data_IF_381209941896
#
_entry.id   IF_381209941896
#
_cell.length_a   1.000
_cell.length_b   1.000
_cell.length_c   1.000
_cell.angle_alpha   90.00
_cell.angle_beta   90.00
_cell.angle_gamma   90.00
#
_symmetry.space_group_name_H-M   'P 1'
#
loop_
_entity.id
_entity.type
_entity.pdbx_description
1 polymer ?
#
# COMPACT_ATOMS: atom_id res chain seq x y z
N UNK A 1 -12.38 -29.68 -62.02
CA UNK A 1 -13.10 -28.09 -61.54
C UNK A 1 -12.30 -28.47 -59.74
N UNK A 2 -11.89 -28.32 -58.95
CA UNK A 2 -11.81 -28.26 -57.77
C UNK A 2 -11.81 -27.59 -56.80
N UNK A 3 -12.89 -27.27 -55.98
CA UNK A 3 -13.43 -26.62 -54.91
C UNK A 3 -12.80 -26.52 -53.92
N UNK A 4 -11.37 -25.49 -53.60
CA UNK A 4 -10.60 -25.61 -52.71
C UNK A 4 -11.60 -24.41 -51.56
N UNK A 5 -11.83 -25.33 -50.83
CA UNK A 5 -12.92 -24.73 -49.56
C UNK A 5 -11.46 -24.10 -48.74
N UNK A 6 -11.38 -22.86 -48.64
CA UNK A 6 -10.68 -22.17 -47.53
C UNK A 6 -11.12 -22.28 -45.80
N UNK A 7 -10.54 -23.18 -45.03
CA UNK A 7 -11.18 -22.90 -43.78
C UNK A 7 -10.54 -21.69 -43.18
N UNK A 8 -10.55 -20.63 -43.08
CA UNK A 8 -9.97 -19.77 -42.54
C UNK A 8 -10.23 -20.11 -41.24
N UNK A 9 -9.82 -20.47 -40.53
CA UNK A 9 -9.27 -20.65 -38.62
C UNK A 9 -9.57 -19.13 -38.53
N UNK A 10 -10.92 -18.25 -38.21
CA UNK A 10 -11.28 -17.38 -37.42
C UNK A 10 -10.15 -17.47 -36.19
N UNK A 11 -9.09 -16.57 -36.06
CA UNK A 11 -8.29 -16.36 -34.81
C UNK A 11 -9.50 -16.11 -33.82
N UNK A 12 -9.99 -16.37 -32.59
CA UNK A 12 -10.69 -16.35 -31.50
C UNK A 12 -9.76 -15.24 -30.67
N UNK A 13 -10.66 -14.04 -31.77
CA UNK A 13 -10.16 -13.07 -30.54
C UNK A 13 -10.69 -13.11 -28.94
N UNK A 14 -9.90 -12.82 -28.47
CA UNK A 14 -10.00 -12.48 -26.84
C UNK A 14 -10.96 -11.64 -26.34
N UNK A 15 -12.03 -12.18 -26.30
CA UNK A 15 -13.36 -11.52 -25.71
C UNK A 15 -13.00 -10.42 -24.71
N UNK A 16 -13.42 -9.22 -24.49
CA UNK A 16 -12.87 -8.02 -23.41
C UNK A 16 -14.12 -8.95 -21.89
N UNK A 17 -13.18 -8.30 -21.11
CA UNK A 17 -13.27 -9.41 -19.99
C UNK A 17 -13.73 -7.44 -18.71
N UNK A 18 -14.40 -7.95 -18.20
CA UNK A 18 -14.40 -7.02 -16.89
C UNK A 18 -13.28 -7.19 -15.57
N UNK A 19 -12.95 -6.37 -14.87
CA UNK A 19 -12.03 -6.58 -13.27
C UNK A 19 -12.69 -5.70 -12.38
N UNK A 20 -12.78 -5.99 -11.68
CA UNK A 20 -13.06 -5.32 -10.33
C UNK A 20 -11.66 -4.79 -10.09
N UNK A 21 -11.42 -3.52 -9.77
CA UNK A 21 -10.70 -2.64 -9.15
C UNK A 21 -11.46 -2.00 -7.51
N UNK A 22 -10.29 -1.96 -6.68
CA UNK A 22 -10.32 -0.95 -5.37
C UNK A 22 -10.56 -2.46 -4.84
N UNK A 23 -9.94 -1.89 -3.24
CA UNK A 23 -9.94 -3.08 -1.90
C UNK A 23 -11.13 -2.49 -1.37
N UNK A 24 -11.53 -3.54 -0.93
CA UNK A 24 -12.40 -3.98 -0.32
C UNK A 24 -12.53 -3.51 1.15
N UNK A 25 -13.50 -2.38 2.11
CA UNK A 25 -13.16 -1.40 3.01
C UNK A 25 -14.42 -2.07 3.78
N UNK A 26 -15.50 -2.93 3.37
CA UNK A 26 -16.77 -3.58 4.13
C UNK A 26 -17.28 -2.51 4.59
N UNK A 27 -18.53 -2.81 5.59
CA UNK A 27 -19.50 -1.95 6.13
C UNK A 27 -19.07 -1.62 7.54
N UNK A 28 -19.26 -0.13 7.61
CA UNK A 28 -19.40 0.79 8.54
C UNK A 28 -20.64 0.84 9.06
N UNK A 29 -20.99 1.57 10.38
CA UNK A 29 -22.46 2.34 10.64
C UNK A 29 -22.08 3.39 11.23
N UNK A 30 -22.74 4.34 10.26
CA UNK A 30 -22.53 5.66 10.90
C UNK A 30 -24.35 6.19 11.53
N UNK A 31 -23.46 6.12 12.89
CA UNK A 31 -24.41 6.90 14.13
C UNK A 31 -25.97 5.97 14.31
N UNK A 32 -26.47 6.76 15.75
CA UNK A 32 -27.64 5.77 16.27
C UNK A 32 -28.62 5.79 15.69
N UNK A 33 -28.71 5.84 13.85
CA UNK A 33 -29.97 5.64 13.40
C UNK A 33 -29.49 4.10 12.19
N UNK A 34 -28.88 3.32 12.85
CA UNK A 34 -28.30 2.34 12.34
C UNK A 34 -27.87 2.25 10.78
N UNK A 35 -28.03 3.23 10.34
CA UNK A 35 -27.28 3.26 8.40
C UNK A 35 -26.12 3.14 8.13
N UNK A 36 -25.63 1.89 7.79
CA UNK A 36 -25.09 1.23 7.53
C UNK A 36 -24.46 1.64 5.95
N UNK A 37 -23.07 2.34 6.30
CA UNK A 37 -22.17 2.86 5.02
C UNK A 37 -21.43 1.89 4.83
N UNK A 38 -20.74 1.78 3.21
CA UNK A 38 -20.63 0.65 2.33
C UNK A 38 -19.11 1.34 1.75
N UNK A 39 -18.16 0.71 1.99
CA UNK A 39 -16.78 1.85 0.68
C UNK A 39 -16.09 0.17 0.60
N UNK A 40 -15.38 1.32 -0.80
CA UNK A 40 -14.34 0.36 -1.51
C UNK A 40 -13.57 1.62 -1.53
N UNK A 41 -12.10 1.35 -1.50
CA UNK A 41 -11.18 2.09 -1.67
C UNK A 41 -10.35 1.71 -3.22
N UNK A 42 -10.09 2.77 -3.53
CA UNK A 42 -8.88 3.01 -4.77
C UNK A 42 -7.78 3.75 -3.71
N UNK A 43 -6.39 3.32 -4.40
CA UNK A 43 -5.28 3.20 -3.71
C UNK A 43 -5.28 5.26 -3.02
N UNK A 44 -6.23 5.92 -3.80
CA UNK A 44 -6.25 7.58 -3.34
C UNK A 44 -7.62 8.00 -3.41
N UNK A 45 -9.03 7.19 -3.56
CA UNK A 45 -9.78 8.07 -3.35
C UNK A 45 -11.43 6.34 -2.76
N UNK A 46 -11.71 7.23 -1.84
CA UNK A 46 -12.91 6.05 -1.22
C UNK A 46 -14.13 6.34 -1.38
N UNK A 47 -14.70 5.62 -2.41
CA UNK A 47 -15.78 5.57 -3.11
C UNK A 47 -17.17 4.83 -1.66
N UNK A 48 -17.82 5.66 -1.31
CA UNK A 48 -18.48 5.69 -0.39
C UNK A 48 -19.99 5.45 -1.28
N UNK A 49 -20.71 3.82 -0.98
CA UNK A 49 -21.87 3.06 -1.46
C UNK A 49 -22.59 2.72 -0.54
N UNK A 50 -24.16 3.24 -1.15
CA UNK A 50 -25.06 2.42 -0.60
C UNK A 50 -24.70 0.79 -0.40
N UNK A 51 -26.02 0.17 0.52
CA UNK A 51 -26.09 -1.37 0.77
C UNK A 51 -26.29 -1.76 -1.29
N UNK A 52 -26.63 -1.06 -1.69
CA UNK A 52 -27.15 -1.66 -3.10
C UNK A 52 -26.46 -1.76 -4.08
N UNK A 53 -25.51 -0.72 -4.17
CA UNK A 53 -23.86 -0.14 -4.88
C UNK A 53 -23.22 -1.27 -4.50
N UNK A 54 -22.84 -1.18 -3.24
CA UNK A 54 -21.71 -2.53 -2.89
C UNK A 54 -22.00 -3.82 -3.04
N UNK A 55 -23.48 -4.04 -3.02
CA UNK A 55 -24.10 -5.57 -3.69
C UNK A 55 -23.21 -5.52 -5.75
N UNK A 56 -23.54 -4.80 -5.81
CA UNK A 56 -23.39 -4.57 -7.35
C UNK A 56 -21.52 -4.64 -7.46
N UNK A 57 -21.09 -4.33 -6.33
CA UNK A 57 -19.27 -4.41 -6.69
C UNK A 57 -18.87 -5.54 -6.34
N UNK A 58 -19.68 -6.71 -5.39
CA UNK A 58 -19.75 -8.67 -5.14
C UNK A 58 -20.09 -8.90 -6.41
N UNK A 59 -21.24 -8.37 -7.37
CA UNK A 59 -21.53 -9.25 -8.22
C UNK A 59 -20.58 -8.90 -9.74
N UNK A 60 -20.45 -7.16 -9.45
CA UNK A 60 -19.02 -7.29 -10.73
C UNK A 60 -17.56 -8.10 -10.09
N UNK A 61 -17.20 -8.71 -9.26
CA UNK A 61 -15.48 -9.38 -8.63
C UNK A 61 -16.10 -10.83 -9.32
N UNK A 62 -17.60 -11.72 -9.23
CA UNK A 62 -18.12 -12.64 -9.67
C UNK A 62 -18.58 -12.64 -11.31
N UNK A 63 -18.26 -11.65 -11.75
CA UNK A 63 -18.85 -11.86 -13.18
C UNK A 63 -17.26 -11.42 -14.23
N UNK A 64 -17.83 -11.71 -15.18
CA UNK A 64 -16.33 -12.00 -16.65
C UNK A 64 -16.93 -10.89 -17.61
N UNK A 65 -17.89 -10.59 -17.81
CA UNK A 65 -18.52 -9.25 -18.48
C UNK A 65 -19.54 -8.47 -18.05
N UNK A 66 -19.75 -7.53 -18.50
CA UNK A 66 -20.70 -6.31 -18.30
C UNK A 66 -22.01 -6.97 -18.39
N UNK A 67 -22.37 -7.72 -20.20
CA UNK A 67 -23.14 -8.47 -19.93
C UNK A 67 -23.55 -9.37 -18.52
N UNK A 68 -22.66 -10.19 -18.30
CA UNK A 68 -23.10 -11.31 -17.15
C UNK A 68 -22.93 -10.25 -15.78
N UNK A 69 -22.40 -9.28 -15.58
CA UNK A 69 -22.45 -8.35 -14.37
C UNK A 69 -23.92 -8.20 -14.30
N UNK A 70 -24.65 -7.22 -15.16
CA UNK A 70 -26.09 -6.80 -15.50
C UNK A 70 -27.13 -8.39 -15.20
N UNK A 71 -26.77 -9.33 -15.73
CA UNK A 71 -27.92 -10.21 -15.41
C UNK A 71 -27.69 -11.01 -14.19
N UNK A 72 -26.12 -11.11 -13.81
CA UNK A 72 -25.94 -11.40 -12.02
C UNK A 72 -26.47 -9.81 -11.16
N UNK A 73 -26.93 -8.77 -11.52
CA UNK A 73 -27.28 -8.05 -10.83
C UNK A 73 -28.45 -7.95 -10.64
N UNK A 74 -29.34 -8.10 -12.22
CA UNK A 74 -31.11 -8.40 -12.26
C UNK A 74 -31.51 -9.92 -11.23
N UNK A 75 -30.72 -10.75 -11.62
CA UNK A 75 -31.51 -12.32 -11.08
C UNK A 75 -30.88 -12.49 -9.44
N UNK A 76 -30.14 -11.62 -9.04
CA UNK A 76 -29.38 -11.77 -7.39
C UNK A 76 -30.84 -10.78 -6.81
N UNK A 77 -31.60 -9.71 -7.49
CA UNK A 77 -32.52 -9.05 -7.24
C UNK A 77 -31.36 -7.35 -6.63
N UNK A 78 -30.01 -7.72 -7.09
CA UNK A 78 -29.59 -6.11 -6.36
C UNK A 78 -29.81 -4.95 -7.15
N UNK A 79 -30.42 -4.76 -8.45
CA UNK A 79 -30.92 -3.85 -9.03
C UNK A 79 -32.08 -4.25 -9.77
N UNK A 80 -33.63 -3.42 -10.16
CA UNK A 80 -34.76 -3.71 -10.45
C UNK A 80 -34.60 -3.81 -12.00
N UNK A 81 -34.50 -3.05 -12.74
CA UNK A 81 -33.91 -2.87 -14.31
C UNK A 81 -32.77 -2.54 -14.61
N UNK A 82 -32.36 -2.26 -16.03
CA UNK A 82 -31.30 -2.46 -16.63
C UNK A 82 -30.88 -0.57 -16.81
N UNK A 83 -31.67 0.30 -16.59
CA UNK A 83 -31.73 1.95 -16.26
C UNK A 83 -30.86 1.73 -14.77
N UNK A 84 -31.48 1.35 -14.35
CA UNK A 84 -30.86 1.09 -12.37
C UNK A 84 -29.59 0.56 -12.72
N UNK A 85 -29.55 -0.62 -13.12
CA UNK A 85 -27.50 -0.68 -13.45
C UNK A 85 -26.54 -0.26 -14.25
N UNK A 86 -27.08 0.45 -15.70
CA UNK A 86 -26.63 2.05 -16.11
C UNK A 86 -26.11 2.42 -15.38
N UNK A 87 -26.77 3.29 -14.08
CA UNK A 87 -26.09 4.13 -13.13
C UNK A 87 -25.10 3.55 -12.39
N UNK A 88 -25.32 2.76 -11.93
CA UNK A 88 -24.33 2.11 -10.87
C UNK A 88 -23.11 1.96 -11.59
N UNK A 89 -23.05 1.23 -13.02
CA UNK A 89 -21.99 1.09 -13.78
C UNK A 89 -21.10 2.60 -13.96
N UNK A 90 -22.13 3.11 -14.43
CA UNK A 90 -22.00 5.31 -14.72
C UNK A 90 -20.86 5.43 -13.18
N UNK A 91 -21.66 5.62 -12.19
CA UNK A 91 -20.80 5.50 -11.14
C UNK A 91 -19.58 4.85 -10.65
N UNK A 92 -19.30 3.71 -11.29
CA UNK A 92 -18.72 2.75 -10.56
C UNK A 92 -16.66 2.73 -12.06
N UNK A 93 -17.63 3.80 -13.18
CA UNK A 93 -16.65 3.86 -13.98
C UNK A 93 -16.17 5.43 -14.07
N UNK A 94 -16.61 6.17 -13.40
CA UNK A 94 -16.22 7.47 -13.41
C UNK A 94 -15.02 7.33 -11.81
N UNK A 95 -15.77 6.35 -10.61
CA UNK A 95 -14.54 6.06 -9.80
C UNK A 95 -13.11 4.82 -10.10
N UNK A 96 -13.15 4.92 -11.18
CA UNK A 96 -12.47 3.65 -11.64
C UNK A 96 -12.31 2.91 -10.70
N UNK A 97 -13.47 1.67 -10.59
CA UNK A 97 -13.71 1.27 -9.83
C UNK A 97 -13.83 -0.61 -10.89
N UNK A 98 -14.28 -1.05 -11.89
CA UNK A 98 -13.68 -1.94 -13.46
C UNK A 98 -13.02 -1.29 -14.15
N UNK A 99 -12.18 -2.06 -15.03
CA UNK A 99 -11.93 -2.07 -16.11
C UNK A 99 -12.18 -2.80 -17.31
N UNK A 100 -12.72 -2.64 -18.79
CA UNK A 100 -12.45 -3.50 -19.32
C UNK A 100 -11.00 -3.92 -19.77
N UNK A 101 -10.83 -5.32 -20.40
CA UNK A 101 -9.48 -5.64 -20.57
C UNK A 101 -9.57 -6.67 -22.04
N UNK A 102 -8.59 -6.42 -22.41
CA UNK A 102 -8.59 -7.32 -23.63
C UNK A 102 -6.41 -7.10 -24.01
N UNK A 103 -6.73 -8.34 -25.05
CA UNK A 103 -5.04 -8.63 -24.88
C UNK A 103 -4.58 -7.18 -25.59
N UNK A 104 -4.98 -6.44 -25.97
CA UNK A 104 -4.21 -4.73 -26.55
C UNK A 104 -3.93 -3.82 -25.30
N UNK A 105 -5.21 -4.18 -24.87
CA UNK A 105 -5.31 -3.10 -23.35
C UNK A 105 -4.44 -3.36 -22.08
N UNK A 106 -4.33 -4.55 -21.63
CA UNK A 106 -3.58 -5.03 -20.42
C UNK A 106 -2.42 -4.47 -20.39
N UNK A 107 -1.63 -4.59 -21.57
CA UNK A 107 -0.04 -4.14 -21.85
C UNK A 107 -0.33 -2.08 -21.61
N UNK A 108 -1.40 -1.67 -22.04
CA UNK A 108 -1.11 -0.29 -21.35
C UNK A 108 -1.72 0.18 -20.35
N UNK A 109 -1.91 -1.11 -19.18
CA UNK A 109 -2.38 -0.48 -18.06
C UNK A 109 -1.23 -0.69 -17.13
N UNK A 110 -0.24 0.57 -16.80
CA UNK A 110 0.65 0.43 -16.47
C UNK A 110 0.00 1.43 -15.01
N UNK A 111 -1.13 2.06 -15.14
CA UNK A 111 -1.42 2.70 -14.34
C UNK A 111 -2.27 1.85 -12.95
N UNK A 112 -2.07 0.66 -13.18
CA UNK A 112 -3.12 -0.74 -12.32
C UNK A 112 -1.99 -1.29 -11.31
N UNK A 113 -1.86 -1.17 -10.18
CA UNK A 113 -1.07 -1.76 -9.41
C UNK A 113 -1.85 -3.01 -8.97
N UNK A 114 -1.39 -4.20 -8.55
CA UNK A 114 -1.39 -5.36 -8.16
C UNK A 114 -1.04 -5.90 -7.08
N UNK A 115 -1.82 -5.61 -5.80
CA UNK A 115 -1.25 -6.37 -4.58
C UNK A 115 -1.85 -7.67 -4.24
N UNK A 116 -0.71 -8.72 -3.85
CA UNK A 116 -1.37 -10.12 -3.68
C UNK A 116 -2.18 -10.06 -1.90
N UNK A 117 -2.85 -10.76 -1.92
CA UNK A 117 -3.91 -11.14 -0.83
C UNK A 117 -3.26 -12.62 -0.28
N UNK A 118 -3.18 -12.89 0.94
CA UNK A 118 -2.59 -13.98 2.02
C UNK A 118 -1.14 -14.42 1.64
N UNK A 119 -0.83 -15.60 2.15
CA UNK A 119 0.63 -16.48 2.58
C UNK A 119 0.36 -17.91 1.67
N UNK A 120 1.35 -17.94 0.95
CA UNK A 120 1.54 -19.30 0.98
C UNK A 120 2.30 -20.11 2.17
N UNK A 121 1.60 -21.18 2.29
CA UNK A 121 1.00 -22.51 3.32
C UNK A 121 1.94 -23.72 2.96
N UNK A 122 2.06 -24.16 2.03
CA UNK A 122 1.86 -25.24 1.63
C UNK A 122 1.62 -25.99 0.35
N UNK A 123 2.48 -26.89 -0.35
CA UNK A 123 1.89 -27.24 -1.49
C UNK A 123 1.25 -28.72 -1.13
N UNK A 124 0.27 -29.53 -1.19
CA UNK A 124 -0.33 -30.44 -1.07
C UNK A 124 -0.22 -31.43 -2.62
N UNK A 125 0.64 -32.72 -2.29
CA UNK A 125 1.38 -33.39 -3.31
C UNK A 125 -0.42 -34.49 -3.66
N UNK A 126 -0.83 -34.78 -2.46
CA UNK A 126 -2.29 -35.63 -3.21
C UNK A 126 -3.34 -34.48 -4.02
N UNK A 127 -3.21 -33.32 -3.73
CA UNK A 127 -4.17 -32.56 -4.80
C UNK A 127 -3.64 -31.90 -6.13
N UNK A 128 -2.53 -32.17 -6.04
CA UNK A 128 -1.58 -31.29 -6.75
C UNK A 128 -2.01 -30.02 -6.95
N UNK A 129 -1.94 -29.30 -5.76
CA UNK A 129 -2.61 -28.02 -5.72
C UNK A 129 -1.69 -27.04 -4.79
N UNK A 130 -1.69 -25.91 -4.84
CA UNK A 130 -0.65 -24.91 -4.47
C UNK A 130 -1.75 -24.38 -2.93
N UNK A 131 -1.51 -24.37 -1.32
CA UNK A 131 -2.20 -23.59 -0.62
C UNK A 131 -2.13 -22.25 -0.09
N UNK A 132 -2.95 -21.32 -0.32
CA UNK A 132 -2.94 -20.14 0.54
C UNK A 132 -3.75 -19.97 1.59
N UNK A 133 -3.02 -18.97 2.16
CA UNK A 133 -3.94 -18.86 3.51
C UNK A 133 -4.45 -17.29 3.04
N UNK A 134 -5.41 -16.72 2.93
CA UNK A 134 -5.89 -15.20 2.82
C UNK A 134 -6.50 -15.13 4.27
N UNK A 135 -6.20 -13.80 4.55
CA UNK A 135 -6.86 -12.89 5.49
C UNK A 135 -8.04 -12.70 5.58
N UNK A 136 -8.78 -12.18 4.43
CA UNK A 136 -9.74 -11.66 4.47
C UNK A 136 -10.28 -12.08 3.01
N UNK A 137 -11.38 -13.26 2.90
CA UNK A 137 -12.48 -13.94 4.05
C UNK A 137 -10.62 -14.71 4.54
N UNK A 138 -10.79 -14.93 6.16
CA UNK A 138 -10.12 -16.19 6.98
C UNK A 138 -9.92 -17.52 6.10
N UNK A 139 -9.59 -17.78 5.26
CA UNK A 139 -9.69 -19.13 4.71
C UNK A 139 -8.31 -19.66 4.15
N UNK A 140 -8.44 -21.16 3.67
CA UNK A 140 -7.28 -21.40 2.65
C UNK A 140 -8.00 -21.74 1.89
N UNK A 141 -7.04 -21.36 0.51
CA UNK A 141 -7.78 -21.25 -0.78
C UNK A 141 -6.81 -22.00 -1.61
N UNK A 142 -6.97 -23.36 -2.46
CA UNK A 142 -6.14 -23.64 -3.35
C UNK A 142 -6.00 -23.53 -4.30
N UNK A 143 -4.87 -23.36 -5.16
CA UNK A 143 -4.64 -23.21 -6.40
C UNK A 143 -3.90 -24.04 -6.90
N UNK A 144 -4.30 -23.81 -8.92
CA UNK A 144 -2.77 -24.76 -9.56
C UNK A 144 -1.70 -24.58 -10.08
N UNK A 145 -0.98 -24.75 -10.22
CA UNK A 145 -0.22 -24.42 -10.87
C UNK A 145 0.22 -22.91 -11.79
N UNK A 146 -0.78 -23.08 -12.73
CA UNK A 146 -0.52 -21.81 -13.34
C UNK A 146 -0.96 -20.45 -12.56
N UNK A 147 -2.35 -21.02 -12.04
CA UNK A 147 -3.04 -19.81 -10.94
C UNK A 147 -2.07 -19.11 -9.33
N UNK A 148 -1.26 -20.87 -9.22
CA UNK A 148 -0.18 -19.94 -8.42
C UNK A 148 1.19 -19.34 -8.90
N UNK A 149 1.00 -19.80 -10.00
CA UNK A 149 2.13 -18.97 -10.83
C UNK A 149 1.78 -17.14 -10.94
N UNK A 150 0.59 -17.31 -11.71
CA UNK A 150 -0.02 -15.80 -11.59
C UNK A 150 0.01 -15.50 -10.28
N UNK A 151 -0.85 -15.98 -9.04
CA UNK A 151 -0.83 -15.29 -8.17
C UNK A 151 0.54 -14.29 -7.15
N UNK A 152 1.39 -15.47 -7.53
CA UNK A 152 2.90 -14.96 -6.92
C UNK A 152 3.48 -13.88 -7.85
N UNK A 153 3.27 -13.49 -9.08
CA UNK A 153 3.74 -12.93 -9.80
C UNK A 153 3.54 -11.70 -9.35
N UNK A 154 2.37 -11.05 -8.50
CA UNK A 154 1.96 -9.97 -7.69
C UNK A 154 3.18 -9.52 -6.73
N UNK A 155 4.35 -8.97 -6.66
CA UNK A 155 5.11 -8.88 -5.92
C UNK A 155 4.61 -7.32 -5.34
N UNK A 156 4.03 -7.38 -4.07
CA UNK A 156 3.77 -5.90 -3.63
C UNK A 156 2.70 -4.78 -4.18
N UNK A 157 3.32 -3.95 -4.82
CA UNK A 157 2.66 -2.95 -5.89
C UNK A 157 3.27 -3.18 -7.45
N UNK A 158 3.19 -4.75 -7.94
CA UNK A 158 4.00 -4.24 -9.53
C UNK A 158 2.40 -3.81 -10.05
N UNK A 159 2.64 -3.39 -11.20
CA UNK A 159 1.98 -3.36 -12.52
C UNK A 159 1.57 -4.20 -12.90
N UNK A 160 0.03 -4.20 -13.70
CA UNK A 160 -0.16 -5.49 -14.88
C UNK A 160 0.87 -5.47 -15.85
N UNK A 161 1.44 -5.01 -16.13
CA UNK A 161 2.59 -4.86 -17.07
C UNK A 161 3.71 -6.12 -16.44
N UNK A 162 4.11 -5.53 -15.41
CA UNK A 162 5.18 -6.44 -14.84
C UNK A 162 4.72 -7.64 -13.84
N UNK A 163 3.36 -8.15 -14.12
CA UNK A 163 3.09 -9.45 -13.61
C UNK A 163 2.93 -9.88 -14.90
N UNK A 164 2.55 -9.34 -15.86
CA UNK A 164 2.79 -10.19 -17.23
C UNK A 164 4.35 -10.70 -18.02
N UNK A 165 5.16 -9.74 -17.90
CA UNK A 165 6.32 -9.72 -17.88
C UNK A 165 6.91 -11.03 -16.96
N UNK A 166 6.62 -10.90 -15.37
CA UNK A 166 7.26 -12.00 -14.84
C UNK A 166 6.82 -13.52 -15.33
N UNK A 167 5.50 -13.64 -15.32
CA UNK A 167 4.89 -14.72 -16.23
C UNK A 167 5.28 -15.03 -17.72
N UNK A 168 5.61 -13.95 -18.46
CA UNK A 168 6.38 -14.25 -19.30
C UNK A 168 7.75 -15.15 -19.16
N UNK A 169 8.40 -14.54 -18.01
CA UNK A 169 9.68 -15.06 -17.89
C UNK A 169 10.24 -16.82 -17.62
N UNK A 170 9.17 -16.93 -16.41
CA UNK A 170 8.45 -18.41 -16.28
C UNK A 170 8.27 -19.42 -17.52
N UNK A 171 7.73 -18.39 -18.31
CA UNK A 171 6.97 -18.79 -19.72
C UNK A 171 7.54 -19.52 -20.87
N UNK A 172 9.05 -19.42 -20.82
CA UNK A 172 9.79 -19.97 -21.92
C UNK A 172 9.18 -18.20 -22.77
N UNK A 173 9.66 -17.08 -22.22
CA UNK A 173 9.74 -15.53 -22.90
C UNK A 173 8.72 -15.25 -23.87
N UNK A 174 7.51 -16.24 -23.72
CA UNK A 174 6.42 -16.25 -24.58
C UNK A 174 5.37 -14.52 -24.13
N UNK A 175 5.34 -13.59 -24.48
CA UNK A 175 4.36 -12.43 -23.89
C UNK A 175 3.34 -12.75 -23.98
N UNK A 176 2.98 -13.07 -25.08
CA UNK A 176 1.49 -13.18 -25.63
C UNK A 176 1.06 -14.33 -25.06
N UNK A 177 1.41 -15.43 -24.61
CA UNK A 177 0.92 -16.69 -24.05
C UNK A 177 0.76 -16.24 -22.46
N UNK A 178 1.47 -15.47 -21.85
CA UNK A 178 1.57 -14.71 -21.03
C UNK A 178 0.58 -14.12 -20.67
N UNK A 179 0.31 -13.06 -21.39
CA UNK A 179 -1.12 -12.11 -21.81
C UNK A 179 -2.31 -13.35 -21.45
N UNK A 180 -2.17 -14.08 -22.20
CA UNK A 180 -3.59 -14.70 -22.40
C UNK A 180 -3.67 -15.74 -21.23
N UNK A 181 -2.39 -16.18 -20.24
CA UNK A 181 -2.56 -16.96 -18.69
C UNK A 181 -2.88 -16.01 -18.34
N UNK A 182 -2.63 -14.60 -17.83
CA UNK A 182 -3.40 -13.46 -16.61
C UNK A 182 -4.71 -12.95 -17.21
N UNK A 183 -4.71 -12.67 -18.51
CA UNK A 183 -6.10 -12.85 -18.84
C UNK A 183 -7.17 -13.94 -18.39
N UNK A 184 -6.77 -14.87 -18.22
CA UNK A 184 -7.72 -16.24 -17.99
C UNK A 184 -7.67 -16.19 -16.71
N UNK A 185 -6.62 -15.73 -15.81
CA UNK A 185 -6.65 -16.40 -14.30
C UNK A 185 -6.90 -14.89 -13.47
N UNK A 186 -6.34 -14.06 -13.87
CA UNK A 186 -6.62 -12.87 -13.24
C UNK A 186 -8.02 -12.69 -12.66
N UNK A 187 -9.19 -12.63 -13.22
CA UNK A 187 -10.62 -13.05 -12.43
C UNK A 187 -10.67 -13.68 -11.41
N UNK A 188 -10.47 -15.02 -11.43
CA UNK A 188 -9.90 -15.91 -10.82
C UNK A 188 -9.69 -15.62 -9.14
N UNK A 189 -8.29 -14.84 -9.15
CA UNK A 189 -7.86 -14.33 -8.63
C UNK A 189 -8.40 -13.18 -7.63
N UNK A 190 -8.99 -12.38 -8.37
CA UNK A 190 -9.66 -11.12 -7.79
C UNK A 190 -10.96 -11.91 -6.75
N UNK A 191 -11.85 -12.39 -7.54
CA UNK A 191 -13.02 -12.91 -7.33
C UNK A 191 -12.97 -14.12 -5.92
N UNK A 192 -11.56 -14.62 -5.77
CA UNK A 192 -11.26 -15.32 -4.68
C UNK A 192 -10.73 -14.12 -3.53
N UNK A 193 -10.77 -12.53 -3.68
CA UNK A 193 -10.12 -12.14 -2.73
C UNK A 193 -8.46 -12.05 -2.32
N UNK A 194 -8.17 -12.54 -3.71
CA UNK A 194 -6.40 -13.40 -3.92
C UNK A 194 -5.49 -11.81 -4.12
N UNK A 195 -6.33 -11.27 -5.35
CA UNK A 195 -5.76 -10.17 -5.69
C UNK A 195 -6.79 -9.04 -5.39
N UNK A 196 -6.15 -7.96 -4.83
CA UNK A 196 -6.44 -6.67 -5.06
C UNK A 196 -5.86 -5.90 -6.14
N UNK A 197 -6.68 -4.80 -7.16
CA UNK A 197 -6.09 -3.90 -8.23
C UNK A 197 -6.55 -2.51 -8.33
N UNK A 198 -5.48 -1.65 -7.81
CA UNK A 198 -5.96 -0.53 -7.59
C UNK A 198 -5.67 0.32 -8.49
N UNK A 199 -5.93 1.60 -8.89
CA UNK A 199 -5.91 2.12 -10.17
C UNK A 199 -5.24 3.85 -9.66
N UNK A 200 -3.68 4.09 -9.91
CA UNK A 200 -3.37 4.75 -9.84
C UNK A 200 -3.16 6.31 -10.46
N UNK A 201 -3.53 5.78 -11.59
CA UNK A 201 -3.75 7.19 -12.44
C UNK A 201 -2.14 7.31 -12.68
N UNK A 202 -2.08 8.87 -13.05
CA UNK A 202 -1.12 10.01 -13.71
C UNK A 202 0.55 9.72 -12.35
N UNK A 203 0.49 9.41 -11.70
CA UNK A 203 2.02 9.06 -10.61
C UNK A 203 2.79 7.89 -11.23
N UNK A 204 2.87 7.57 -12.93
CA UNK A 204 3.67 7.19 -13.06
C UNK A 204 4.67 8.59 -13.94
N UNK A 205 3.86 9.19 -14.39
CA UNK A 205 4.57 10.75 -14.29
C UNK A 205 5.55 11.48 -13.46
N UNK A 206 4.81 11.07 -12.29
CA UNK A 206 5.26 12.02 -10.98
C UNK A 206 6.96 11.07 -10.87
N UNK A 207 6.95 9.23 -11.13
CA UNK A 207 7.45 8.87 -10.54
C UNK A 207 8.77 8.19 -11.77
N UNK A 208 8.33 8.95 -12.78
CA UNK A 208 9.21 7.84 -13.91
C UNK A 208 9.94 8.62 -14.25
N UNK A 209 10.54 10.22 -13.72
CA UNK A 209 11.55 10.81 -13.80
C UNK A 209 12.76 10.42 -13.57
N UNK A 210 13.71 9.69 -14.33
CA UNK A 210 14.70 8.76 -13.45
C UNK A 210 15.98 9.55 -13.66
N UNK A 211 15.88 10.98 -13.12
CA UNK A 211 16.86 11.90 -12.85
C UNK A 211 17.07 12.36 -11.63
N UNK A 212 16.32 11.64 -10.49
CA UNK A 212 16.68 11.38 -9.00
C UNK A 212 17.48 10.62 -8.61
N UNK A 213 18.27 10.49 -9.40
CA UNK A 213 19.78 9.42 -9.02
C UNK A 213 20.95 10.69 -8.84
N UNK A 214 20.86 11.66 -8.16
CA UNK A 214 21.84 12.64 -7.68
C UNK A 214 21.63 13.18 -6.70
N UNK A 215 21.86 12.61 -5.27
CA UNK A 215 22.32 14.21 -4.56
C UNK A 215 21.15 14.39 -3.85
N UNK A 216 20.53 13.50 -2.80
CA UNK A 216 19.65 13.99 -1.24
C UNK A 216 20.67 14.83 -0.58
N UNK A 217 21.16 16.19 -1.11
CA UNK A 217 21.89 16.66 0.08
C UNK A 217 20.50 17.55 0.32
N UNK A 218 19.84 17.04 1.54
CA UNK A 218 19.39 17.90 2.57
C UNK A 218 20.03 17.61 4.26
N UNK A 219 21.06 18.40 4.40
CA UNK A 219 22.29 18.04 5.52
C UNK A 219 21.96 18.24 6.73
N UNK A 220 21.03 19.59 6.65
CA UNK A 220 20.56 19.95 8.01
C UNK A 220 19.48 18.79 8.75
N UNK A 221 18.95 18.02 8.46
CA UNK A 221 18.06 17.40 9.55
C UNK A 221 19.08 16.26 9.80
N UNK A 222 19.98 15.82 9.08
CA UNK A 222 20.88 14.93 9.84
C UNK A 222 22.42 15.29 10.51
N UNK A 223 22.61 16.65 10.53
CA UNK A 223 23.60 17.35 10.75
C UNK A 223 23.07 17.30 12.10
N UNK A 224 24.53 16.62 12.75
CA UNK A 224 25.09 16.38 14.04
C UNK A 224 25.35 17.10 15.35
N UNK A 225 25.79 17.80 14.32
CA UNK A 225 26.73 19.10 14.93
C UNK A 225 25.99 20.29 15.30
N UNK A 226 24.57 20.13 15.39
CA UNK A 226 24.18 21.08 16.12
C UNK A 226 23.11 20.87 16.78
N UNK A 227 23.05 19.59 17.26
CA UNK A 227 22.32 18.72 18.44
C UNK A 227 22.20 19.46 20.12
N UNK A 228 21.37 19.93 20.26
CA UNK A 228 21.25 20.46 21.92
C UNK A 228 20.30 19.60 22.73
N UNK A 229 20.14 19.78 24.13
CA UNK A 229 19.34 19.57 25.08
C UNK A 229 17.90 19.19 24.46
N UNK A 230 17.46 20.07 23.93
CA UNK A 230 15.93 20.45 23.58
C UNK A 230 15.67 19.76 21.96
N UNK A 231 16.76 19.18 21.62
CA UNK A 231 16.69 19.22 20.15
C UNK A 231 15.64 18.05 19.80
N UNK A 232 14.72 17.95 19.06
CA UNK A 232 13.69 17.39 18.65
C UNK A 232 14.20 15.86 17.95
N UNK A 233 13.93 14.43 18.33
CA UNK A 233 14.25 13.85 17.55
C UNK A 233 13.63 12.92 17.31
N UNK A 234 13.24 12.02 15.65
CA UNK A 234 12.43 10.99 15.20
C UNK A 234 12.79 10.08 14.56
N UNK A 235 12.19 8.84 15.19
CA UNK A 235 12.84 7.64 14.35
C UNK A 235 12.15 7.11 12.93
N UNK A 236 13.52 6.81 12.16
CA UNK A 236 13.15 6.35 10.44
C UNK A 236 12.82 4.79 10.91
N UNK A 237 12.32 4.09 9.87
CA UNK A 237 12.21 2.76 10.07
C UNK A 237 11.33 1.90 10.69
N UNK A 238 11.58 0.59 10.51
CA UNK A 238 11.03 -0.36 10.91
C UNK A 238 11.73 -1.80 11.44
N UNK A 239 11.35 -2.28 12.79
CA UNK A 239 12.23 -3.37 12.83
C UNK A 239 12.11 -4.63 12.01
N UNK A 240 12.57 -5.40 12.04
CA UNK A 240 12.83 -6.57 10.97
C UNK A 240 13.30 -7.66 11.22
N UNK A 241 13.70 -7.73 12.49
CA UNK A 241 14.27 -9.13 13.41
C UNK A 241 16.08 -8.64 13.91
N UNK A 242 16.51 -9.76 14.21
CA UNK A 242 17.61 -9.82 15.44
C UNK A 242 18.54 -10.58 14.33
N UNK A 243 20.19 -9.71 14.39
CA UNK A 243 21.33 -10.79 14.19
C UNK A 243 21.22 -11.68 14.97
N UNK A 244 21.28 -13.04 14.65
CA UNK A 244 21.95 -13.95 16.07
C UNK A 244 22.79 -15.01 15.21
N UNK A 245 24.18 -14.21 15.64
CA UNK A 245 25.34 -14.74 15.84
C UNK A 245 26.02 -15.78 17.14
N UNK A 246 25.78 -16.63 17.19
CA UNK A 246 25.37 -18.03 18.67
C UNK A 246 25.87 -17.27 20.11
N UNK A 247 25.30 -17.12 20.63
CA UNK A 247 25.28 -17.97 22.32
C UNK A 247 25.62 -17.23 22.97
N UNK A 248 26.85 -15.98 22.90
CA UNK A 248 27.17 -15.24 23.66
C UNK A 248 27.49 -13.60 22.81
N UNK A 249 27.26 -13.27 21.84
CA UNK A 249 27.85 -12.24 21.76
C UNK A 249 26.56 -11.47 21.60
N UNK A 250 25.79 -9.37 22.06
CA UNK A 250 25.15 -8.98 21.68
C UNK A 250 24.41 -9.40 21.00
N UNK A 251 22.73 -9.42 21.36
CA UNK A 251 21.79 -9.29 19.92
C UNK A 251 21.62 -7.77 19.23
N UNK A 252 22.41 -7.72 17.94
CA UNK A 252 22.06 -6.77 17.22
C UNK A 252 20.78 -6.58 16.35
N UNK A 253 19.81 -5.67 16.47
CA UNK A 253 18.89 -5.29 16.22
C UNK A 253 18.82 -4.62 14.87
N UNK A 254 17.67 -5.48 13.86
CA UNK A 254 17.88 -4.79 12.54
C UNK A 254 16.78 -4.44 11.93
N UNK A 255 17.13 -2.96 11.31
CA UNK A 255 16.15 -1.86 11.06
C UNK A 255 16.44 -1.76 9.57
N UNK A 256 14.86 -2.16 8.91
CA UNK A 256 14.90 -1.77 7.84
C UNK A 256 14.43 0.03 7.47
N UNK A 257 15.16 0.74 6.79
CA UNK A 257 14.88 1.83 6.35
C UNK A 257 15.12 2.20 4.92
N UNK A 258 14.08 2.61 4.59
CA UNK A 258 13.61 2.48 2.62
C UNK A 258 14.15 1.17 2.09
N UNK A 259 15.33 1.13 1.78
CA UNK A 259 15.76 -0.33 1.27
C UNK A 259 17.19 -1.19 1.56
N UNK A 260 17.49 -0.24 2.84
CA UNK A 260 18.65 -0.90 3.81
C UNK A 260 18.43 -1.75 4.95
N UNK A 261 19.09 -2.19 5.55
CA UNK A 261 18.82 -3.13 6.76
C UNK A 261 20.20 -2.36 7.33
N UNK A 262 19.68 -1.89 8.72
CA UNK A 262 20.67 -1.19 9.34
C UNK A 262 20.82 -1.86 10.94
N UNK A 263 21.66 -2.41 11.06
CA UNK A 263 22.12 -3.31 12.36
C UNK A 263 21.98 -1.91 13.26
N UNK A 264 21.79 -2.03 14.86
CA UNK A 264 21.80 -1.27 15.61
C UNK A 264 22.12 -2.54 16.97
N UNK A 265 23.38 -1.62 17.85
CA UNK A 265 23.97 -2.27 19.08
C UNK A 265 22.69 -2.05 19.98
N UNK A 266 22.81 -2.90 21.53
CA UNK A 266 21.43 -2.76 21.88
C UNK A 266 21.16 -1.06 22.48
N UNK A 267 22.53 -0.52 22.64
CA UNK A 267 22.37 1.27 23.44
C UNK A 267 21.39 2.00 22.21
N UNK A 268 21.82 1.44 21.14
CA UNK A 268 21.22 2.24 19.54
C UNK A 268 19.64 2.09 19.49
N UNK A 269 19.63 0.78 19.90
CA UNK A 269 18.19 0.17 19.65
C UNK A 269 17.11 0.45 20.43
N UNK A 270 17.92 0.60 22.04
CA UNK A 270 16.79 1.14 23.02
C UNK A 270 17.02 2.74 22.49
N UNK A 271 17.82 3.74 22.65
CA UNK A 271 17.53 5.29 22.17
C UNK A 271 16.35 5.39 20.69
N UNK A 272 16.95 4.59 20.28
CA UNK A 272 15.78 4.45 18.68
C UNK A 272 14.44 4.13 19.24
N UNK A 273 13.89 3.09 19.65
CA UNK A 273 12.52 2.61 20.67
C UNK A 273 12.02 3.37 21.25
N UNK A 274 12.67 4.27 22.03
CA UNK A 274 12.24 5.55 23.12
C UNK A 274 12.01 6.64 22.02
N UNK A 275 12.68 7.25 21.09
CA UNK A 275 12.32 7.95 19.81
C UNK A 275 10.59 7.41 19.04
N UNK A 276 10.92 6.23 18.98
CA UNK A 276 9.70 5.74 18.10
C UNK A 276 8.46 5.65 19.30
N UNK A 277 8.51 5.77 20.66
CA UNK A 277 7.63 5.74 21.39
C UNK A 277 7.04 6.83 21.91
N UNK A 278 7.71 7.81 21.23
CA UNK A 278 7.47 9.41 21.61
C UNK A 278 8.11 10.06 22.99
N UNK A 279 9.60 9.78 22.82
CA UNK A 279 10.56 10.56 23.70
C UNK A 279 10.78 11.54 22.80
N UNK A 280 10.51 12.61 23.15
CA UNK A 280 10.67 13.52 21.88
C UNK A 280 12.29 14.39 21.57
N UNK A 281 12.49 14.77 22.81
CA UNK A 281 14.03 15.28 22.91
C UNK A 281 15.19 14.16 23.26
N UNK A 282 16.44 15.33 23.06
CA UNK A 282 17.35 14.72 23.66
C UNK A 282 17.30 14.21 25.60
N UNK A 283 16.88 15.88 25.70
CA UNK A 283 16.93 15.65 27.24
C UNK A 283 15.92 14.69 28.19
N UNK A 284 14.57 14.12 27.41
CA UNK A 284 13.93 13.17 27.57
C UNK A 284 14.20 12.33 28.13
N UNK A 285 15.01 11.92 26.93
CA UNK A 285 15.61 10.07 26.45
C UNK A 285 16.71 10.33 28.14
N UNK A 286 17.40 11.51 27.94
CA UNK A 286 18.50 11.58 28.98
C UNK A 286 17.80 10.95 30.35
N UNK A 287 16.95 11.82 30.94
CA UNK A 287 16.06 11.53 31.79
C UNK A 287 15.48 10.34 32.10
N UNK A 288 14.88 9.81 30.80
CA UNK A 288 14.31 8.31 30.46
C UNK A 288 15.40 6.80 31.09
N UNK A 289 16.50 7.57 30.77
CA UNK A 289 18.01 5.98 30.48
C UNK A 289 18.60 6.69 31.86
N UNK A 290 18.32 7.60 32.31
CA UNK A 290 19.40 8.19 33.98
C UNK A 290 20.50 8.21 33.50
N UNK A 291 20.97 8.84 32.26
CA UNK A 291 22.58 8.73 31.91
C UNK A 291 23.04 10.36 31.73
N UNK A 292 23.88 10.20 31.00
CA UNK A 292 24.57 11.72 30.96
C UNK A 292 24.15 12.68 29.97
N UNK A 293 24.08 13.64 29.55
CA UNK A 293 23.83 14.33 27.83
C UNK A 293 24.50 14.25 27.07
N UNK A 294 25.80 13.70 27.15
CA UNK A 294 26.94 13.79 25.93
C UNK A 294 26.75 12.46 25.86
N UNK A 295 26.58 11.37 26.22
CA UNK A 295 26.31 10.29 25.97
C UNK A 295 25.24 9.58 25.61
N UNK A 296 23.68 10.26 25.69
CA UNK A 296 22.92 10.37 24.71
C UNK A 296 22.95 11.24 23.49
N UNK A 297 23.56 12.12 23.21
CA UNK A 297 24.00 13.17 22.12
C UNK A 297 25.37 12.05 21.50
N UNK A 298 25.93 11.48 21.89
CA UNK A 298 26.99 10.38 21.12
C UNK A 298 25.75 9.16 20.75
N UNK A 299 25.04 8.88 21.33
CA UNK A 299 24.44 7.89 20.50
C UNK A 299 23.50 7.82 19.63
N UNK A 300 22.88 9.66 19.69
CA UNK A 300 21.96 10.34 18.56
C UNK A 300 23.20 10.82 17.47
N UNK A 301 24.36 10.90 17.80
CA UNK A 301 25.51 11.17 16.77
C UNK A 301 25.67 9.59 15.29
N UNK A 302 25.50 8.58 16.11
CA UNK A 302 25.45 7.17 15.75
C UNK A 302 24.44 6.79 14.83
N UNK A 303 22.73 7.41 15.36
CA UNK A 303 21.87 6.52 14.81
C UNK A 303 21.75 7.92 13.67
N UNK A 304 22.18 8.86 13.49
CA UNK A 304 22.27 10.02 12.50
C UNK A 304 22.66 9.64 11.37
N UNK A 305 24.16 9.42 11.42
CA UNK A 305 25.03 9.02 10.18
C UNK A 305 24.88 7.31 10.15
N UNK A 306 23.68 6.87 10.64
CA UNK A 306 23.04 5.39 10.12
C UNK A 306 22.09 5.68 9.62
N UNK A 307 20.94 7.14 9.53
CA UNK A 307 19.78 7.78 8.80
C UNK A 307 18.89 6.86 9.33
N UNK A 308 18.98 6.33 10.78
CA UNK A 308 17.56 5.87 11.29
C UNK A 308 17.05 6.94 12.44
N UNK A 309 17.91 7.79 12.52
CA UNK A 309 16.88 8.88 13.15
C UNK A 309 16.79 10.44 12.48
N UNK A 310 16.19 11.52 13.02
CA UNK A 310 16.36 12.45 12.25
C UNK A 310 16.35 14.07 13.47
N UNK A 311 16.45 14.84 12.95
CA UNK A 311 15.75 16.08 13.79
C UNK A 311 14.69 16.32 12.69
N UNK A 312 13.67 16.27 13.70
CA UNK A 312 12.41 16.94 13.66
C UNK A 312 12.18 18.44 13.01
N UNK A 313 11.96 18.74 12.03
CA UNK A 313 11.72 19.99 11.34
C UNK A 313 11.05 21.07 11.87
N UNK A 314 10.99 22.14 12.20
CA UNK A 314 9.78 23.14 12.07
C UNK A 314 8.71 22.98 11.23
N UNK A 315 8.76 22.75 9.87
CA UNK A 315 8.29 22.45 8.72
C UNK A 315 8.60 21.43 7.75
N UNK A 316 8.01 20.22 7.66
CA UNK A 316 8.16 19.37 6.57
C UNK A 316 8.32 20.04 5.23
N UNK A 317 9.13 20.64 5.01
CA UNK A 317 9.12 21.89 3.40
C UNK A 317 8.65 20.70 1.61
N UNK A 318 7.82 22.09 1.30
CA UNK A 318 7.48 21.95 0.06
C UNK A 318 8.46 21.51 -1.16
N UNK A 319 9.23 20.71 -1.11
CA UNK A 319 10.31 20.54 -2.01
C UNK A 319 10.48 19.37 -2.40
N UNK A 320 9.44 19.01 -3.52
CA UNK A 320 9.56 17.28 -4.11
C UNK A 320 10.66 16.84 -4.01
N UNK A 321 12.06 17.44 -3.72
CA UNK A 321 13.04 16.26 -3.91
C UNK A 321 13.24 16.01 -2.61
N UNK A 322 12.68 16.38 -1.38
CA UNK A 322 13.20 15.74 -0.22
C UNK A 322 12.13 14.07 -0.57
N UNK A 323 12.25 13.08 0.17
CA UNK A 323 12.16 11.71 -0.26
C UNK A 323 11.63 10.89 1.02
N UNK A 324 11.02 11.99 2.01
CA UNK A 324 10.28 11.47 3.16
C UNK A 324 8.81 10.92 2.84
N UNK A 325 8.57 9.80 3.59
CA UNK A 325 7.04 9.35 3.26
C UNK A 325 6.65 8.61 4.98
N UNK A 326 5.68 9.28 5.16
CA UNK A 326 4.28 8.61 6.20
C UNK A 326 4.28 7.20 5.92
N UNK A 327 4.01 6.05 6.78
CA UNK A 327 4.21 4.81 6.42
C UNK A 327 2.64 4.73 7.35
N UNK A 328 1.40 4.51 7.28
CA UNK A 328 0.19 4.49 8.07
C UNK A 328 0.16 3.28 8.37
N UNK A 329 0.04 2.76 9.94
CA UNK A 329 -0.40 1.39 10.52
C UNK A 329 -1.71 1.55 11.03
N UNK A 330 -2.46 0.21 11.23
CA UNK A 330 -3.95 -0.38 11.47
C UNK A 330 -4.67 0.22 10.13
N UNK A 331 -6.43 0.07 10.99
CA UNK A 331 -6.95 0.26 9.68
C UNK A 331 -7.93 1.19 10.70
N UNK A 332 -8.03 2.11 9.38
CA UNK A 332 -8.84 3.64 9.91
C UNK A 332 -10.90 3.23 10.14
N UNK A 333 -11.09 3.44 10.82
CA UNK A 333 -12.36 3.04 11.41
C UNK A 333 -13.29 4.43 11.61
N UNK A 334 -14.36 5.05 10.93
CA UNK A 334 -14.99 6.58 11.09
C UNK A 334 -15.81 6.06 12.30
N UNK A 335 -15.77 7.58 13.15
CA UNK A 335 -16.65 7.90 14.25
C UNK A 335 -17.61 9.02 14.34
N UNK A 336 -18.78 8.64 15.28
CA UNK A 336 -20.01 9.22 15.18
C UNK A 336 -20.30 10.83 15.18
N UNK A 337 -18.72 11.31 15.10
CA UNK A 337 -19.58 12.89 15.03
C UNK A 337 -18.48 13.77 13.52
N UNK A 338 -17.84 13.04 12.79
CA UNK A 338 -17.21 13.31 11.82
C UNK A 338 -15.94 14.69 12.37
N UNK A 339 -15.82 14.83 13.73
CA UNK A 339 -14.63 15.19 14.34
C UNK A 339 -13.40 14.22 14.39
N UNK A 340 -13.64 13.24 14.28
CA UNK A 340 -12.84 12.12 15.14
C UNK A 340 -13.09 10.99 14.12
N UNK A 341 -11.97 10.12 14.14
CA UNK A 341 -11.61 8.92 12.82
C UNK A 341 -11.01 8.51 13.99
N UNK A 342 -11.27 6.59 14.22
CA UNK A 342 -10.44 5.54 15.02
C UNK A 342 -9.48 4.89 13.86
N UNK A 343 -8.42 4.69 14.16
CA UNK A 343 -7.60 3.65 14.01
C UNK A 343 -7.24 2.65 15.17
N UNK A 344 -7.90 1.64 14.37
CA UNK A 344 -7.48 0.18 15.07
C UNK A 344 -6.23 -0.24 14.78
N UNK A 345 -5.36 -0.46 15.64
CA UNK A 345 -3.61 -1.54 15.18
C UNK A 345 -4.41 -2.84 15.60
N UNK A 346 -3.95 -3.16 14.24
CA UNK A 346 -4.48 -4.70 13.97
C UNK A 346 -3.23 -5.55 14.37
N UNK A 347 -2.30 -5.11 15.50
CA UNK A 347 -1.40 -5.86 16.11
C UNK A 347 -1.41 -6.67 17.21
N UNK A 348 -1.96 -5.58 17.88
CA UNK A 348 -2.80 -5.10 19.49
C UNK A 348 -3.91 -5.29 19.70
N UNK A 349 -4.48 -4.75 18.81
CA UNK A 349 -5.92 -4.28 19.32
C UNK A 349 -6.59 -3.41 19.26
N UNK A 350 -5.56 -2.01 20.04
CA UNK A 350 -5.45 -1.05 20.49
C UNK A 350 -6.22 -0.32 19.29
N UNK A 351 -7.24 0.62 19.97
CA UNK A 351 -7.46 2.08 19.22
C UNK A 351 -7.23 3.37 19.65
N UNK A 352 -7.17 4.34 18.81
CA UNK A 352 -6.26 5.73 19.03
C UNK A 352 -7.30 6.43 17.63
N UNK A 353 -7.97 7.68 18.92
CA UNK A 353 -8.80 8.78 17.71
C UNK A 353 -8.36 9.85 17.32
N UNK A 354 -8.29 10.33 15.90
CA UNK A 354 -7.70 11.20 15.30
C UNK A 354 -8.74 12.49 14.88
N UNK A 355 -8.19 13.65 15.08
CA UNK A 355 -9.26 14.70 14.56
C UNK A 355 -9.16 14.79 13.02
N UNK A 356 -10.37 14.76 12.56
CA UNK A 356 -10.58 15.15 10.81
C UNK A 356 -9.17 15.55 9.94
N UNK A 357 -8.72 16.41 9.92
CA UNK A 357 -7.41 16.75 10.01
C UNK A 357 -6.40 16.01 9.54
N UNK A 358 -5.92 15.15 10.82
CA UNK A 358 -4.70 14.61 10.88
C UNK A 358 -5.15 12.99 10.74
N UNK A 359 -6.85 12.52 10.34
CA UNK A 359 -7.04 11.26 9.83
C UNK A 359 -6.81 11.83 8.36
N UNK A 360 -7.01 13.00 7.40
CA UNK A 360 -7.03 13.02 5.99
C UNK A 360 -5.64 12.73 6.05
N UNK A 361 -4.36 13.31 6.48
CA UNK A 361 -2.99 13.44 6.54
C UNK A 361 -2.83 11.67 6.91
N UNK A 362 -3.30 11.41 7.62
CA UNK A 362 -3.42 9.78 7.60
C UNK A 362 -3.64 8.65 6.71
N UNK A 363 -4.94 9.44 5.65
CA UNK A 363 -5.28 8.61 4.74
C UNK A 363 -4.63 8.79 3.26
N UNK A 364 -3.49 9.73 3.10
CA UNK A 364 -3.17 10.31 2.08
C UNK A 364 -1.78 9.69 2.13
N UNK A 365 -1.29 9.38 3.02
CA UNK A 365 -0.20 8.60 3.58
C UNK A 365 0.38 7.26 3.19
N UNK A 366 -0.98 6.54 2.37
CA UNK A 366 -0.97 5.19 1.35
C UNK A 366 -0.17 4.99 0.58
N UNK A 367 1.02 3.97 0.33
CA UNK A 367 1.53 3.88 -0.90
C UNK A 367 3.00 4.28 -1.06
N UNK A 368 3.31 4.60 0.28
CA UNK A 368 4.96 5.04 0.22
C UNK A 368 5.04 6.82 -0.22
N UNK A 369 3.39 7.88 -0.10
CA UNK A 369 3.71 8.76 -0.82
C UNK A 369 4.55 9.85 -0.12
N UNK A 370 5.14 10.61 -1.12
CA UNK A 370 6.02 12.16 -0.57
C UNK A 370 5.22 12.86 0.54
N UNK A 371 5.91 12.96 1.26
CA UNK A 371 4.93 14.33 2.45
C UNK A 371 4.70 15.84 1.32
N UNK A 372 5.79 16.09 0.54
CA UNK A 372 4.89 16.73 0.00
C UNK A 372 4.11 16.98 -0.84
N UNK A 373 3.18 15.79 -1.81
CA UNK A 373 2.37 15.44 -2.38
C UNK A 373 0.97 15.14 -1.21
N UNK A 374 1.30 14.46 -0.14
CA UNK A 374 0.46 14.65 0.84
C UNK A 374 -0.22 16.22 1.50
N UNK A 375 1.19 17.10 1.40
CA UNK A 375 0.31 18.39 1.35
C UNK A 375 -0.04 19.00 0.41
N UNK A 376 0.34 18.69 -0.57
CA UNK A 376 -0.60 19.56 -2.10
C UNK A 376 -2.37 18.81 -2.09
N UNK A 377 -2.06 17.59 -1.68
CA UNK A 377 -3.52 16.65 -1.17
C UNK A 377 -4.57 17.70 -0.43
N UNK A 378 -3.83 17.84 0.74
CA UNK A 378 -4.56 18.01 2.06
C UNK A 378 -4.58 19.55 1.83
N UNK A 379 -4.15 20.62 0.85
CA UNK A 379 -4.15 21.82 0.71
C UNK A 379 -5.30 21.69 -0.46
N UNK A 380 -5.86 21.02 -1.42
CA UNK A 380 -6.50 20.97 -2.32
C UNK A 380 -8.01 20.78 -1.75
N UNK A 381 -8.05 19.65 -0.41
CA UNK A 381 -9.22 19.26 0.42
C UNK A 381 -9.77 19.95 1.07
N UNK A 382 -8.83 20.68 1.74
CA UNK A 382 -9.33 21.56 2.86
C UNK A 382 -9.36 23.20 2.74
N UNK A 383 -8.70 23.42 1.39
CA UNK A 383 -8.88 24.77 0.92
C UNK A 383 -7.61 25.60 1.74
N UNK A 384 -6.84 24.86 2.35
CA UNK A 384 -5.52 25.56 3.09
C UNK A 384 -4.51 26.37 1.83
N UNK A 385 -3.82 27.24 2.08
CA UNK A 385 -2.78 27.92 1.98
C UNK A 385 -1.31 27.25 1.54
N UNK A 386 -0.41 26.79 1.25
CA UNK A 386 0.57 26.33 0.66
C UNK A 386 1.68 26.31 2.15
N UNK A 387 1.55 27.23 2.75
CA UNK A 387 2.13 27.49 4.37
C UNK A 387 1.35 26.92 5.05
N UNK A 388 0.07 27.39 5.45
CA UNK A 388 -0.95 26.61 6.07
C UNK A 388 -1.10 25.48 6.26
N UNK A 389 -0.75 24.58 4.98
CA UNK A 389 -1.11 23.05 4.92
C UNK A 389 0.14 22.15 5.40
N UNK A 390 1.32 22.78 4.89
CA UNK A 390 2.54 22.61 4.87
C UNK A 390 2.86 22.22 6.73
N UNK A 391 2.64 23.47 7.27
CA UNK A 391 2.92 23.67 8.50
C UNK A 391 1.54 23.00 9.63
N UNK A 392 0.27 22.55 8.72
CA UNK A 392 -0.48 21.66 9.57
C UNK A 392 -0.17 20.12 9.40
N UNK A 393 0.21 19.72 8.42
CA UNK A 393 0.41 18.51 7.87
C UNK A 393 1.62 17.87 8.59
N UNK A 394 2.64 18.95 8.81
CA UNK A 394 4.01 18.73 9.77
C UNK A 394 3.43 18.33 11.36
N UNK A 395 2.67 19.66 11.81
CA UNK A 395 2.07 19.12 13.14
C UNK A 395 1.12 17.60 13.55
N UNK A 396 0.79 17.79 12.26
CA UNK A 396 -0.55 16.11 12.09
C UNK A 396 0.59 15.05 11.91
N UNK A 397 1.48 15.00 11.27
CA UNK A 397 2.42 14.13 11.16
C UNK A 397 2.92 13.47 12.83
N UNK A 398 3.49 14.77 13.15
CA UNK A 398 4.05 14.53 14.61
C UNK A 398 2.88 14.12 15.73
N UNK A 399 1.86 14.13 15.44
CA UNK A 399 0.68 13.83 16.38
C UNK A 399 0.29 12.52 16.19
N UNK A 400 0.20 11.94 14.74
CA UNK A 400 -0.02 10.58 14.59
C UNK A 400 1.38 9.53 14.77
N UNK A 401 2.64 10.45 15.10
CA UNK A 401 3.41 9.68 15.29
C UNK A 401 3.88 9.29 16.86
N UNK A 402 3.54 10.04 17.40
CA UNK A 402 3.43 9.91 18.96
C UNK A 402 2.03 9.04 19.29
N UNK A 403 1.35 8.80 18.19
CA UNK A 403 0.02 8.04 19.05
C UNK A 403 0.61 6.21 18.40
N UNK A 404 1.52 6.30 17.87
CA UNK A 404 2.21 5.02 17.01
C UNK A 404 1.04 4.63 15.76
N UNK A 405 0.35 5.49 15.21
CA UNK A 405 -0.53 5.44 13.92
C UNK A 405 0.38 5.15 12.84
N UNK A 406 1.33 5.76 12.55
CA UNK A 406 1.78 5.92 11.32
C UNK A 406 3.59 5.76 11.73
N UNK A 407 4.40 5.11 10.82
CA UNK A 407 6.06 5.08 10.63
C UNK A 407 6.65 6.54 9.92
N UNK A 408 7.79 7.05 10.42
CA UNK A 408 8.26 8.17 9.27
C UNK A 408 9.30 6.95 8.10
N UNK A 409 9.66 6.96 7.05
CA UNK A 409 10.38 6.42 6.31
C UNK A 409 10.77 6.94 5.45
N UNK A 410 11.94 6.81 4.52
CA UNK A 410 12.28 7.40 3.30
C UNK A 410 12.03 6.52 2.55
N UNK A 411 11.63 7.13 1.11
CA UNK A 411 11.46 6.54 -0.07
C UNK A 411 12.15 6.22 -0.53
N UNK A 412 12.13 4.89 -1.03
CA UNK A 412 13.47 4.09 -1.67
C UNK A 412 13.71 4.43 -3.17
N UNK A 413 14.95 5.29 -3.63
CA UNK A 413 15.55 5.45 -4.52
C UNK A 413 14.80 4.32 -5.84
N UNK A 414 14.49 2.90 -5.62
CA UNK A 414 14.25 2.26 -6.49
C UNK A 414 13.61 0.96 -5.52
N UNK A 415 12.27 0.51 -6.07
CA UNK A 415 11.63 -0.68 -5.30
C UNK A 415 13.27 -1.84 -5.15
N UNK A 416 12.85 -2.85 -4.37
CA UNK A 416 13.72 -3.79 -3.79
C UNK A 416 12.92 -4.79 -4.75
N UNK A 417 14.32 -5.22 -5.89
CA UNK A 417 14.19 -6.14 -6.36
C UNK A 417 15.13 -7.55 -5.43
N UNK A 418 14.27 -7.79 -4.72
CA UNK A 418 14.69 -9.03 -3.77
C UNK A 418 15.43 -10.05 -4.74
N UNK A 419 16.08 -10.00 -5.66
CA UNK A 419 16.96 -11.08 -6.19
C UNK A 419 17.76 -12.62 -5.41
N UNK A 420 16.97 -13.37 -5.15
CA UNK A 420 16.94 -15.09 -4.49
C UNK A 420 18.42 -15.25 -5.03
N UNK A 421 19.64 -14.47 -4.81
CA UNK A 421 21.12 -15.40 -4.74
C UNK A 421 20.99 -16.75 -4.68
N UNK A 422 20.86 -17.81 -4.76
CA UNK A 422 21.37 -19.34 -4.23
C UNK A 422 22.79 -19.38 -4.24
N UNK A 423 23.10 -18.97 -2.78
CA UNK A 423 24.42 -19.25 -2.80
C UNK A 423 24.48 -20.68 -2.91
N UNK A 424 25.78 -21.60 -3.84
CA UNK A 424 26.25 -22.84 -4.11
C UNK A 424 26.24 -24.18 -3.21
#
# INVERSE_FOLDING_TARGET
MGILTIFQKRKKEIESFIIATGRDLGCFRLNEKREAIFAVGSLFDLVQMTKKEYKGWKELKASRTINNWAENCINNNVVNDAKEFEQIKLKFKNHRLFEEWDANSILQMKEHNVSKNGVFLNYSSKEDKWIISSFFPKRSISLNQEQYEVWRAAVGTSTIADVVKIVANTSNNDEKKAIEKVIRIAPILVERDLWNIEFFGKAEKYYANEKVIADTIHTEFFDSNSLSANTNIVSLGDEIGYESTSIREKDNMLIMVANKVVTLNSKEHAAWVAFKKGVLTIQDSKELFSVELEEIISVVKMLMDKRVVMKWPESLGVNKQFVLSVSPKGIGIGTKNNKEYKILDVTNGESKFLPYEAYMVWAFSHGYVPIAIIIEKFKMNLNYSQEDASYRVTQWVRLLLNQGVVNLTIIPDKPLVVGWKNQR
#
